data_IF_053521961872
#
_entry.id   IF_053521961872
#
_cell.length_a   1.000
_cell.length_b   1.000
_cell.length_c   1.000
_cell.angle_alpha   90.00
_cell.angle_beta   90.00
_cell.angle_gamma   90.00
#
_symmetry.space_group_name_H-M   'P 1'
#
loop_
_entity.id
_entity.type
_entity.pdbx_description
1 polymer ?
#
# COMPACT_ATOMS: atom_id res chain seq x y z
N UNK A 1 -2.20 3.64 6.43
CA UNK A 1 -0.87 3.23 6.48
C UNK A 1 -0.09 2.16 6.09
N UNK A 2 0.87 1.44 5.40
CA UNK A 2 1.31 0.24 5.12
C UNK A 2 2.39 0.07 6.05
N UNK A 3 2.22 -1.61 6.65
CA UNK A 3 2.65 -1.89 7.37
C UNK A 3 4.33 -1.31 7.88
N UNK A 4 4.87 -2.02 6.43
CA UNK A 4 6.21 -1.83 5.89
C UNK A 4 6.76 -1.02 5.75
N UNK A 5 6.24 0.43 5.77
CA UNK A 5 6.36 1.47 4.71
C UNK A 5 5.66 2.98 6.03
N UNK A 6 7.23 3.04 7.19
CA UNK A 6 6.82 4.23 7.44
C UNK A 6 6.60 5.85 6.62
N UNK A 7 5.48 6.40 6.79
CA UNK A 7 5.62 7.64 5.86
C UNK A 7 5.80 8.64 6.47
N UNK A 8 6.94 9.37 5.71
CA UNK A 8 7.90 10.39 6.00
C UNK A 8 7.21 11.64 5.97
N UNK A 9 6.99 12.11 4.82
CA UNK A 9 6.08 13.23 4.39
C UNK A 9 5.67 12.74 2.79
N UNK A 10 4.27 13.78 2.39
CA UNK A 10 4.23 13.61 0.87
C UNK A 10 5.29 14.44 -0.28
N UNK A 11 5.85 14.10 -1.34
CA UNK A 11 6.29 14.90 -2.07
C UNK A 11 5.71 15.06 -3.19
N UNK A 12 4.43 14.55 -3.31
CA UNK A 12 3.30 14.74 -3.89
C UNK A 12 2.25 14.44 -3.41
N UNK A 13 1.62 15.96 -3.04
CA UNK A 13 0.34 15.78 -2.44
C UNK A 13 -1.08 14.80 -3.46
N UNK A 14 -1.82 14.04 -3.16
CA UNK A 14 -3.21 13.20 -3.41
C UNK A 14 -3.66 14.17 -4.57
N UNK A 15 -3.37 13.79 -5.83
CA UNK A 15 -3.57 14.63 -7.33
C UNK A 15 -4.77 13.57 -7.74
N UNK A 16 -5.84 14.30 -7.68
CA UNK A 16 -7.11 13.88 -8.92
C UNK A 16 -7.01 13.17 -9.99
N UNK A 17 -7.26 12.41 -10.56
CA UNK A 17 -7.29 12.13 -12.49
C UNK A 17 -8.69 11.74 -12.37
N UNK A 18 -8.78 12.90 -13.80
CA UNK A 18 -10.38 13.13 -14.19
C UNK A 18 -11.15 12.09 -14.70
N UNK A 19 -11.96 11.64 -13.69
CA UNK A 19 -13.16 10.55 -14.53
C UNK A 19 -13.31 11.00 -15.68
N UNK A 20 -14.19 10.16 -16.62
CA UNK A 20 -14.97 10.42 -17.26
C UNK A 20 -15.84 9.17 -18.11
N UNK A 21 -17.33 9.13 -18.52
CA UNK A 21 -18.18 8.14 -18.54
C UNK A 21 -17.86 7.38 -20.00
N UNK A 22 -17.19 7.77 -20.73
CA UNK A 22 -16.70 7.33 -22.43
C UNK A 22 -15.74 6.70 -22.38
N UNK A 23 -15.16 6.40 -21.57
CA UNK A 23 -13.79 5.79 -21.63
C UNK A 23 -12.64 6.22 -22.36
N UNK A 24 -12.61 7.25 -22.45
CA UNK A 24 -11.97 8.24 -23.22
C UNK A 24 -9.99 8.26 -22.64
N UNK A 25 -9.03 8.36 -23.12
CA UNK A 25 -8.14 8.17 -22.55
C UNK A 25 -7.37 9.90 -22.56
N UNK A 26 -6.87 9.55 -20.80
CA UNK A 26 -6.26 10.80 -20.32
C UNK A 26 -5.14 11.21 -20.32
N UNK A 27 -4.15 12.52 -19.77
CA UNK A 27 -2.85 12.81 -20.00
C UNK A 27 -3.25 13.49 -18.58
N UNK A 28 -2.27 13.46 -17.12
CA UNK A 28 -1.82 14.73 -16.50
C UNK A 28 -0.37 14.84 -16.18
N UNK A 29 -0.31 16.08 -16.07
CA UNK A 29 1.72 15.96 -15.19
C UNK A 29 1.39 16.50 -14.25
N UNK A 30 1.97 16.05 -13.42
CA UNK A 30 2.70 16.26 -12.28
C UNK A 30 4.18 16.92 -11.61
N UNK A 31 4.26 17.45 -10.47
CA UNK A 31 6.02 18.11 -10.46
C UNK A 31 6.03 17.45 -8.88
N UNK A 32 7.20 17.53 -8.80
CA UNK A 32 7.67 17.76 -7.40
C UNK A 32 8.88 17.70 -7.02
N UNK A 33 9.86 18.13 -6.23
CA UNK A 33 10.66 17.79 -5.89
C UNK A 33 11.45 17.56 -4.62
N UNK A 34 13.27 17.82 -4.27
CA UNK A 34 13.81 16.90 -3.51
C UNK A 34 14.67 18.07 -3.24
N UNK A 35 15.14 18.14 -1.98
CA UNK A 35 16.02 18.65 -1.44
C UNK A 35 17.15 17.52 -1.83
N UNK A 36 18.76 18.03 -1.91
CA UNK A 36 20.18 17.32 -1.51
C UNK A 36 19.91 16.49 -0.71
N UNK A 37 19.32 17.10 0.41
CA UNK A 37 19.70 16.14 1.93
C UNK A 37 18.97 15.12 1.72
N UNK A 38 17.56 15.34 1.21
CA UNK A 38 16.80 13.87 1.09
C UNK A 38 17.57 12.75 0.33
N UNK A 39 17.74 13.09 -1.25
CA UNK A 39 18.83 12.24 -1.90
C UNK A 39 19.80 11.67 -1.69
N UNK A 40 20.60 12.09 -0.42
CA UNK A 40 21.39 11.75 -0.03
C UNK A 40 21.39 10.40 0.97
N UNK A 41 19.75 10.57 1.06
CA UNK A 41 19.29 9.76 2.52
C UNK A 41 18.49 8.15 1.63
N UNK A 42 18.66 8.23 0.34
CA UNK A 42 18.23 7.59 -0.36
C UNK A 42 19.05 6.46 -0.89
N UNK A 43 18.61 4.95 -0.95
CA UNK A 43 18.71 3.58 -0.48
C UNK A 43 18.69 2.91 -2.14
N UNK A 44 19.30 2.43 -2.89
CA UNK A 44 18.72 1.44 -3.96
C UNK A 44 19.36 0.09 -3.97
N UNK A 45 20.10 -0.10 -2.41
CA UNK A 45 20.02 -1.44 -1.85
C UNK A 45 19.28 -1.92 -1.07
N UNK A 46 18.51 -2.89 -2.23
CA UNK A 46 16.84 -3.43 -1.24
C UNK A 46 17.04 -4.20 -0.32
N UNK A 47 18.67 -4.80 0.12
CA UNK A 47 18.84 -5.77 1.30
C UNK A 47 18.74 -4.84 2.26
N UNK A 48 19.49 -3.53 2.08
CA UNK A 48 19.39 -2.66 3.79
C UNK A 48 18.00 -2.45 4.09
N UNK A 49 18.04 -1.98 5.44
CA UNK A 49 16.77 -1.97 6.39
C UNK A 49 17.31 -1.16 7.69
N UNK A 50 16.42 -0.56 8.11
CA UNK A 50 16.00 0.46 7.17
C UNK A 50 16.21 1.42 6.17
N UNK A 51 15.37 1.46 5.24
CA UNK A 51 16.21 2.44 4.06
C UNK A 51 14.90 3.48 3.58
N UNK A 52 15.46 4.36 3.08
CA UNK A 52 14.54 5.79 2.73
C UNK A 52 14.58 5.54 0.71
N UNK A 53 13.31 5.29 1.02
CA UNK A 53 12.28 5.21 -0.63
C UNK A 53 11.54 6.05 -1.04
N UNK A 54 11.22 6.65 -2.14
CA UNK A 54 10.00 7.40 -2.97
C UNK A 54 8.90 6.20 -3.99
N UNK A 55 7.88 6.59 -2.98
CA UNK A 55 7.01 5.26 -3.11
C UNK A 55 5.97 6.23 -3.90
N UNK A 56 5.83 5.50 -5.00
CA UNK A 56 4.22 5.87 -6.34
C UNK A 56 3.25 5.01 -5.63
N UNK A 57 2.04 5.87 -5.30
CA UNK A 57 0.73 4.83 -5.19
C UNK A 57 -0.26 5.62 -5.74
N UNK A 58 -1.08 5.08 -5.91
CA UNK A 58 -2.92 5.16 -7.21
C UNK A 58 -3.66 4.91 -6.12
N UNK A 59 -5.04 5.20 -5.68
CA UNK A 59 -5.73 5.41 -5.12
C UNK A 59 -6.83 5.19 -5.81
N UNK A 60 -8.17 4.68 -5.69
CA UNK A 60 -9.57 4.81 -6.37
C UNK A 60 -10.45 5.42 -5.00
N UNK A 61 -10.74 6.82 -5.46
CA UNK A 61 -11.27 7.96 -4.34
C UNK A 61 -12.71 8.05 -4.95
N UNK A 62 -13.45 6.88 -5.66
CA UNK A 62 -14.93 6.65 -5.62
C UNK A 62 -15.39 6.57 -4.44
N UNK A 63 -16.20 8.05 -4.13
CA UNK A 63 -17.15 8.07 -3.17
C UNK A 63 -16.97 9.55 -2.04
N UNK A 64 -17.72 9.35 -1.27
CA UNK A 64 -17.23 10.80 0.01
C UNK A 64 -16.32 9.81 0.90
N UNK A 65 -15.00 9.89 0.40
CA UNK A 65 -13.64 8.61 1.76
C UNK A 65 -12.67 9.91 1.84
N UNK A 66 -13.43 11.12 2.09
CA UNK A 66 -12.54 11.86 2.76
C UNK A 66 -12.71 11.15 4.26
N UNK A 67 -10.90 10.83 5.05
CA UNK A 67 -10.87 10.44 6.39
C UNK A 67 -11.05 9.03 5.98
N UNK A 68 -10.59 7.94 5.02
CA UNK A 68 -10.97 6.88 5.33
C UNK A 68 -9.30 6.43 4.64
N UNK A 69 -8.46 5.53 5.43
CA UNK A 69 -7.54 4.99 4.65
C UNK A 69 -7.57 3.91 3.35
N UNK A 70 -7.04 4.93 2.57
CA UNK A 70 -7.36 4.09 0.80
C UNK A 70 -6.23 2.92 0.45
N UNK A 71 -6.91 1.93 0.01
CA UNK A 71 -6.30 0.61 -0.18
C UNK A 71 -5.49 1.43 -1.72
N UNK A 72 -3.71 0.41 -1.60
CA UNK A 72 -3.66 0.91 -3.02
C UNK A 72 -4.60 0.13 -4.51
N UNK A 73 -4.64 1.14 -5.48
CA UNK A 73 -5.10 0.70 -6.88
C UNK A 73 -4.97 1.49 -8.03
N UNK A 74 -4.91 0.75 -8.97
CA UNK A 74 -4.51 1.56 -10.49
C UNK A 74 -5.45 1.90 -11.23
N UNK A 75 -5.40 2.62 -12.21
CA UNK A 75 -6.50 2.87 -12.93
C UNK A 75 -6.48 1.92 -14.12
N UNK A 76 -7.40 1.62 -14.77
CA UNK A 76 -7.67 0.76 -16.11
C UNK A 76 -6.73 1.31 -17.15
N UNK A 77 -5.65 0.11 -17.78
CA UNK A 77 -4.41 0.53 -18.94
C UNK A 77 -3.95 1.97 -18.10
N UNK A 78 -3.23 2.02 -16.82
CA UNK A 78 -2.22 3.03 -16.73
C UNK A 78 -1.03 3.26 -16.78
N UNK A 79 0.05 4.21 -17.56
CA UNK A 79 0.91 4.47 -17.98
C UNK A 79 1.65 5.10 -16.90
N UNK A 80 3.03 5.29 -16.48
CA UNK A 80 2.99 5.81 -15.72
C UNK A 80 4.67 6.75 -16.00
N UNK A 81 5.48 7.43 -16.75
CA UNK A 81 6.82 7.97 -17.08
C UNK A 81 7.00 8.93 -15.74
N UNK A 82 8.05 8.84 -15.08
CA UNK A 82 9.08 10.09 -14.43
C UNK A 82 10.49 10.46 -15.44
N UNK A 83 10.54 11.83 -15.63
CA UNK A 83 11.50 12.27 -16.17
C UNK A 83 11.01 11.89 -17.93
N UNK A 84 10.27 11.20 -18.20
CA UNK A 84 10.27 10.52 -19.69
C UNK A 84 10.91 9.12 -19.76
N UNK A 85 11.24 8.60 -18.26
CA UNK A 85 11.67 7.19 -18.46
C UNK A 85 10.27 6.65 -17.89
N UNK A 86 10.32 5.17 -17.76
CA UNK A 86 9.08 4.27 -17.48
C UNK A 86 8.83 3.86 -16.10
N UNK A 87 7.89 4.01 -15.94
CA UNK A 87 8.18 3.54 -14.26
C UNK A 87 7.16 1.92 -14.08
N UNK A 88 7.83 0.97 -14.28
CA UNK A 88 7.52 -0.29 -14.01
C UNK A 88 6.36 -0.18 -13.12
N UNK A 89 5.48 -0.70 -13.14
CA UNK A 89 4.16 -0.83 -12.57
C UNK A 89 3.75 -2.73 -12.39
N UNK A 90 3.31 -2.80 -10.96
CA UNK A 90 3.07 -4.21 -11.07
C UNK A 90 1.98 -5.26 -12.06
N UNK A 91 2.29 -6.18 -12.91
CA UNK A 91 1.82 -6.83 -14.02
C UNK A 91 0.13 -6.95 -13.49
N UNK A 92 -0.49 -6.84 -14.76
CA UNK A 92 -1.98 -6.92 -14.81
C UNK A 92 -2.39 -8.69 -15.13
N UNK A 93 -2.66 -9.14 -14.43
CA UNK A 93 -3.54 -10.97 -14.25
C UNK A 93 -5.26 -10.72 -14.44
N UNK A 94 -5.51 -11.44 -15.54
CA UNK A 94 -7.07 -12.01 -15.45
C UNK A 94 -7.12 -13.03 -14.32
N UNK A 95 -8.09 -13.02 -13.21
CA UNK A 95 -8.42 -14.38 -12.88
C UNK A 95 -9.72 -15.09 -13.74
N UNK A 96 -10.28 -14.61 -14.11
CA UNK A 96 -11.76 -14.70 -14.87
C UNK A 96 -11.44 -14.31 -16.45
N UNK A 97 -11.80 -15.67 -17.64
CA UNK A 97 -12.48 -14.72 -18.63
C UNK A 97 -13.51 -13.66 -18.62
N UNK A 98 -13.54 -12.22 -18.97
CA UNK A 98 -14.09 -11.40 -19.16
C UNK A 98 -14.52 -11.07 -18.17
N UNK A 99 -13.48 -10.68 -17.47
CA UNK A 99 -13.24 -9.74 -16.31
C UNK A 99 -12.24 -8.74 -16.85
N UNK A 100 -12.23 -7.66 -16.31
CA UNK A 100 -11.22 -6.61 -16.46
C UNK A 100 -9.61 -7.14 -15.94
N UNK A 101 -8.56 -7.23 -16.29
CA UNK A 101 -7.21 -7.13 -15.83
C UNK A 101 -7.16 -6.65 -14.40
N UNK A 102 -6.97 -7.14 -13.17
CA UNK A 102 -6.28 -6.68 -12.35
C UNK A 102 -5.24 -6.64 -11.71
N UNK A 103 -4.35 -5.34 -11.86
CA UNK A 103 -2.59 -5.32 -11.25
C UNK A 103 -3.18 -5.30 -9.64
N UNK A 104 -1.88 -6.58 -9.32
CA UNK A 104 -1.67 -5.76 -7.63
C UNK A 104 -1.64 -4.71 -7.18
N UNK A 105 -2.32 -4.55 -6.65
CA UNK A 105 -2.40 -3.49 -5.41
C UNK A 105 -1.60 -3.45 -4.67
N UNK A 106 0.01 -2.75 -4.72
CA UNK A 106 0.94 -2.15 -3.86
C UNK A 106 1.30 -1.10 -4.60
N UNK A 107 2.11 -0.29 -3.34
CA UNK A 107 3.01 1.16 -3.51
C UNK A 107 3.84 0.27 -5.13
N UNK A 108 4.32 1.31 -5.26
CA UNK A 108 5.56 1.23 -6.47
C UNK A 108 7.03 2.01 -5.98
N UNK A 109 8.00 1.88 -5.77
CA UNK A 109 9.39 1.94 -5.69
C UNK A 109 9.83 2.60 -6.76
N UNK A 110 10.04 4.09 -7.22
CA UNK A 110 10.74 5.07 -8.03
C UNK A 110 12.18 5.36 -7.83
N UNK A 111 12.68 4.92 -6.56
CA UNK A 111 13.75 5.46 -5.68
C UNK A 111 15.11 5.62 -6.82
N UNK A 112 15.28 4.25 -7.71
CA UNK A 112 16.24 3.70 -8.92
C UNK A 112 15.79 5.16 -10.10
N UNK A 113 14.97 5.14 -9.93
CA UNK A 113 14.81 6.49 -11.07
C UNK A 113 14.73 8.09 -10.32
N UNK A 114 14.41 8.59 -9.20
CA UNK A 114 15.14 9.64 -8.76
C UNK A 114 16.33 9.63 -8.55
N UNK A 115 16.81 9.03 -8.61
CA UNK A 115 18.73 8.77 -8.23
C UNK A 115 19.43 9.08 -9.11
N UNK A 116 18.73 8.41 -10.28
CA UNK A 116 19.53 8.53 -11.54
C UNK A 116 19.37 9.55 -12.48
N UNK A 117 18.37 10.61 -12.12
CA UNK A 117 18.00 11.81 -12.74
C UNK A 117 18.93 12.80 -12.42
N UNK A 118 18.71 13.70 -12.70
CA UNK A 118 19.02 15.50 -12.72
C UNK A 118 18.58 15.61 -11.17
N UNK A 119 18.95 16.85 -10.23
CA UNK A 119 18.08 17.00 -9.30
C UNK A 119 17.56 18.85 -9.12
N UNK A 120 18.73 18.88 -10.61
CA UNK A 120 18.79 20.41 -10.31
C UNK A 120 17.19 21.05 -11.00
N UNK A 121 16.20 19.67 -11.41
CA UNK A 121 14.90 20.45 -12.32
C UNK A 121 13.88 20.12 -11.29
N UNK A 122 12.60 20.34 -11.12
CA UNK A 122 11.42 19.34 -10.92
C UNK A 122 11.21 17.91 -11.18
N UNK A 123 10.94 16.86 -10.92
CA UNK A 123 10.67 15.70 -11.36
C UNK A 123 9.65 15.67 -11.68
N UNK A 124 9.50 15.76 -13.10
CA UNK A 124 7.92 15.54 -13.93
C UNK A 124 7.78 14.19 -14.32
N UNK A 125 6.38 13.95 -13.75
CA UNK A 125 5.02 13.16 -13.85
C UNK A 125 4.50 12.97 -14.81
N UNK A 126 3.65 12.16 -15.78
CA UNK A 126 3.06 12.19 -16.66
C UNK A 126 2.31 10.86 -16.20
N UNK A 127 1.10 11.11 -16.28
CA UNK A 127 0.40 9.71 -15.96
C UNK A 127 -0.67 10.04 -17.31
N UNK A 128 -1.33 8.59 -17.76
CA UNK A 128 -1.80 8.62 -18.75
C UNK A 128 -2.49 7.45 -18.66
N UNK A 129 -3.86 7.12 -18.68
CA UNK A 129 -4.53 6.58 -18.08
C UNK A 129 -5.98 6.17 -19.01
N UNK A 130 -6.90 5.05 -19.06
CA UNK A 130 -8.23 4.98 -19.91
C UNK A 130 -9.09 5.59 -18.30
N UNK A 131 -9.98 6.95 -19.10
CA UNK A 131 -10.34 7.42 -17.90
C UNK A 131 -12.09 6.41 -17.78
N UNK A 132 -12.41 6.35 -16.72
CA UNK A 132 -13.67 5.61 -16.57
C UNK A 132 -14.67 6.25 -15.46
N UNK A 133 -15.98 6.25 -15.07
CA UNK A 133 -16.52 6.37 -13.96
C UNK A 133 -16.28 6.59 -12.56
N UNK A 134 -14.69 5.89 -12.27
CA UNK A 134 -14.33 5.82 -11.06
C UNK A 134 -13.27 6.87 -11.07
N UNK A 135 -13.05 7.79 -9.30
CA UNK A 135 -12.29 8.77 -9.15
C UNK A 135 -11.12 8.15 -8.94
N UNK A 136 -9.67 8.59 -9.46
CA UNK A 136 -8.80 7.70 -8.93
C UNK A 136 -7.56 9.16 -8.34
N UNK A 137 -6.93 8.89 -7.71
CA UNK A 137 -5.41 9.95 -7.30
C UNK A 137 -4.57 8.83 -7.70
N UNK A 138 -3.65 10.00 -7.68
CA UNK A 138 -2.21 9.74 -7.56
C UNK A 138 -1.44 10.46 -6.44
N UNK A 139 -0.46 10.20 -5.84
CA UNK A 139 0.47 10.15 -4.87
C UNK A 139 1.84 10.07 -4.76
N UNK A 140 2.81 10.98 -4.53
CA UNK A 140 4.11 10.05 -4.33
C UNK A 140 4.98 10.62 -2.68
N UNK A 141 5.15 9.07 -1.91
CA UNK A 141 5.76 9.69 -0.23
C UNK A 141 7.45 9.53 -0.79
N UNK A 142 8.00 10.04 0.60
CA UNK A 142 8.93 9.56 0.77
C UNK A 142 8.49 8.80 2.63
N UNK A 143 9.25 7.24 1.91
CA UNK A 143 9.38 6.58 3.32
C UNK A 143 10.12 6.18 3.55
N UNK A 144 10.63 5.53 4.94
CA UNK A 144 11.01 4.51 5.06
C UNK A 144 10.39 3.15 5.68
N UNK A 145 11.38 2.16 4.44
CA UNK A 145 11.18 0.60 4.26
C UNK A 145 11.65 0.03 6.13
N UNK A 146 10.59 -0.72 5.98
CA UNK A 146 11.58 -1.60 7.28
C UNK A 146 11.34 -3.12 6.98
N UNK A 147 12.01 -4.16 7.67
CA UNK A 147 11.79 -5.48 7.33
C UNK A 147 10.89 -6.22 8.51
N UNK A 148 10.41 -7.17 7.93
CA UNK A 148 9.71 -8.08 9.05
C UNK A 148 10.42 -8.42 10.41
N UNK A 149 11.88 -8.26 10.72
CA UNK A 149 12.42 -7.77 12.01
C UNK A 149 12.09 -6.75 12.98
N UNK A 150 12.03 -5.90 12.10
CA UNK A 150 11.87 -4.60 12.99
C UNK A 150 10.43 -4.34 13.05
N UNK A 151 9.73 -5.18 12.39
CA UNK A 151 8.03 -4.97 12.59
C UNK A 151 8.08 -5.72 13.83
N UNK A 152 8.26 -7.10 14.03
CA UNK A 152 8.25 -8.11 15.03
C UNK A 152 8.52 -7.72 15.98
N UNK A 153 10.04 -6.53 16.35
CA UNK A 153 9.97 -5.92 17.49
C UNK A 153 9.33 -4.96 17.74
N UNK A 154 8.73 -4.31 17.17
CA UNK A 154 7.93 -3.29 16.99
C UNK A 154 6.73 -3.85 17.57
N UNK A 155 5.97 -4.87 17.09
CA UNK A 155 4.94 -5.73 17.71
C UNK A 155 5.05 -6.31 18.99
N UNK A 156 6.49 -6.75 19.29
CA UNK A 156 6.39 -7.60 20.45
C UNK A 156 6.63 -6.61 21.98
N UNK A 157 6.74 -5.27 21.56
CA UNK A 157 7.62 -4.26 22.56
C UNK A 157 6.33 -3.05 22.33
N UNK A 158 4.77 -3.43 21.98
CA UNK A 158 3.99 -2.75 21.78
C UNK A 158 2.95 -3.44 23.15
N UNK A 159 2.21 -2.83 23.65
CA UNK A 159 1.55 -2.84 25.01
C UNK A 159 0.26 -3.99 24.45
N UNK A 160 -0.15 -4.29 22.79
CA UNK A 160 -1.04 -4.69 22.55
C UNK A 160 -0.93 -6.09 22.69
N UNK A 161 0.81 -6.52 22.50
CA UNK A 161 0.86 -7.80 22.71
C UNK A 161 1.00 -8.73 23.60
N UNK A 162 0.66 -8.21 24.71
CA UNK A 162 0.06 -8.65 25.42
C UNK A 162 -1.34 -9.38 25.46
N UNK A 163 -1.83 -10.15 25.51
CA UNK A 163 -3.08 -10.87 25.29
C UNK A 163 -3.01 -11.95 26.76
N UNK A 164 -4.23 -10.41 27.93
CA UNK A 164 -4.37 -10.97 28.69
C UNK A 164 -4.69 -12.31 29.39
N UNK A 165 -4.37 -13.00 30.43
CA UNK A 165 -4.96 -14.50 30.97
C UNK A 165 -6.30 -14.50 30.89
N UNK A 166 -7.16 -13.72 31.42
CA UNK A 166 -8.43 -13.20 31.92
C UNK A 166 -8.92 -13.30 30.57
N UNK A 167 -8.84 -12.72 30.03
CA UNK A 167 -9.20 -12.36 28.71
C UNK A 167 -9.44 -13.76 27.58
N UNK A 168 -8.42 -14.49 27.79
CA UNK A 168 -8.15 -15.70 27.24
C UNK A 168 -9.10 -16.81 27.20
N UNK A 169 -9.10 -16.74 28.83
CA UNK A 169 -9.82 -17.45 29.57
C UNK A 169 -11.39 -17.54 29.61
N UNK A 170 -11.95 -16.28 29.38
CA UNK A 170 -13.26 -16.03 28.85
C UNK A 170 -13.41 -16.20 27.79
N UNK A 171 -12.87 -16.10 26.93
CA UNK A 171 -13.00 -16.79 25.40
C UNK A 171 -13.13 -18.59 25.26
N UNK A 172 -12.43 -18.68 26.10
CA UNK A 172 -12.20 -20.42 25.69
C UNK A 172 -14.06 -20.62 26.98
N UNK A 173 -13.68 -20.39 27.65
CA UNK A 173 -14.78 -20.37 28.47
C UNK A 173 -16.52 -20.43 27.84
N UNK A 174 -16.58 -19.09 27.05
CA UNK A 174 -17.57 -18.84 26.19
C UNK A 174 -17.48 -19.82 24.43
N UNK A 175 -16.45 -20.14 24.59
CA UNK A 175 -16.72 -21.32 22.80
C UNK A 175 -16.77 -22.30 23.41
N UNK A 176 -16.55 -22.99 24.81
CA UNK A 176 -16.64 -24.20 25.64
C UNK A 176 -18.53 -23.70 26.34
N UNK A 177 -19.08 -23.31 26.27
CA UNK A 177 -20.11 -22.68 27.08
C UNK A 177 -21.06 -22.87 25.69
N UNK A 178 -21.95 -24.11 25.66
CA UNK A 178 -23.10 -24.48 24.60
C UNK A 178 -24.03 -23.29 24.98
N UNK A 179 -25.12 -22.79 23.89
CA UNK A 179 -26.56 -22.54 24.67
C UNK A 179 -27.31 -23.65 25.27
N UNK A 180 -28.31 -23.02 26.03
CA UNK A 180 -29.15 -24.06 26.78
C UNK A 180 -29.69 -24.90 25.79
N UNK A 181 -30.17 -24.65 24.43
CA UNK A 181 -31.04 -25.45 23.82
C UNK A 181 -30.03 -26.26 22.96
N UNK A 182 -28.74 -26.44 22.48
CA UNK A 182 -28.11 -26.97 21.70
C UNK A 182 -28.05 -28.46 21.87
N UNK A 183 -28.48 -29.00 20.86
CA UNK A 183 -28.37 -30.70 20.89
C UNK A 183 -26.71 -31.00 20.60
N UNK A 184 -26.15 -30.57 20.50
CA UNK A 184 -24.80 -31.12 20.20
C UNK A 184 -23.56 -29.39 20.80
N UNK A 185 -23.04 -30.43 21.98
CA UNK A 185 -21.63 -29.26 22.62
C UNK A 185 -20.76 -29.46 22.31
N UNK A 186 -19.84 -28.65 22.76
CA UNK A 186 -18.06 -29.17 22.67
C UNK A 186 -17.82 -29.01 23.74
N UNK A 187 -16.81 -30.46 24.17
CA UNK A 187 -16.56 -30.96 25.77
C UNK A 187 -15.10 -30.21 25.66
N UNK A 188 -14.27 -30.42 24.21
CA UNK A 188 -12.84 -29.76 24.81
C UNK A 188 -12.09 -28.64 23.31
N UNK A 189 -11.57 -28.37 23.40
CA UNK A 189 -10.80 -27.44 22.70
C UNK A 189 -9.36 -28.13 22.67
N UNK A 190 -8.91 -28.33 21.37
CA UNK A 190 -7.70 -28.75 20.99
C UNK A 190 -6.78 -27.72 20.51
N UNK A 191 -5.66 -27.09 21.15
CA UNK A 191 -4.56 -26.21 20.68
C UNK A 191 -3.34 -26.75 20.41
N UNK A 192 -2.67 -26.23 18.95
CA UNK A 192 -1.11 -26.87 18.64
C UNK A 192 -0.38 -25.63 19.34
N UNK A 193 0.65 -25.97 20.01
CA UNK A 193 1.44 -24.81 20.16
C UNK A 193 2.47 -25.01 18.82
N UNK A 194 2.36 -25.55 17.41
CA UNK A 194 2.95 -25.45 16.79
C UNK A 194 2.80 -24.19 16.07
N UNK A 195 3.83 -23.75 15.03
CA UNK A 195 3.59 -22.47 13.96
C UNK A 195 2.75 -23.34 12.70
N UNK A 196 1.52 -22.74 12.42
CA UNK A 196 0.43 -23.58 11.25
C UNK A 196 1.22 -22.78 9.97
N UNK A 197 1.99 -21.97 9.41
CA UNK A 197 2.93 -21.45 8.81
C UNK A 197 4.33 -22.32 8.24
#
# INVERSE_FOLDING_TARGET
PLPFYDPIYALLEPQELQSSVNGNIKTVYCQFTMSPKELAKLSTNEALFPRVEVQLRCFNTTGDIRDIEQADAFPFYCYITLNDLPVTLPDAFTTKKGKEPKRESHPVDITHLVVNSPSDAPYTMRIVWVADQRQWAVAVYLVECVNAEILRNRMVNSHAFEFPYVTMEAIIRKRLGGGDDDEVAIDSLKISLLCPV
#
